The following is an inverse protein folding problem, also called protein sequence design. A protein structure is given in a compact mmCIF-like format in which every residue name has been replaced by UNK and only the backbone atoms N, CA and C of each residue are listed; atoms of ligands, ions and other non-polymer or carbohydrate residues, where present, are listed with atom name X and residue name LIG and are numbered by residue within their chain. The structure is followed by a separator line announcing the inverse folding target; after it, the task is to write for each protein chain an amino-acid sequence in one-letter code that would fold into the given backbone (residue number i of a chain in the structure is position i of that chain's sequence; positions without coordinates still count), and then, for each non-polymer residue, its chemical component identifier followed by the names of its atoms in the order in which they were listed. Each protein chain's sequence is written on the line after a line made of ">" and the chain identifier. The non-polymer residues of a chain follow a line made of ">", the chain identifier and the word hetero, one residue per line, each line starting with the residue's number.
data_IF_398475106717
#
_entry.id   IF_398475106717
#
_cell.length_a   1.000
_cell.length_b   1.000
_cell.length_c   1.000
_cell.angle_alpha   90.00
_cell.angle_beta   90.00
_cell.angle_gamma   90.00
#
_symmetry.space_group_name_H-M   'P 1'
#
loop_
_entity.id
_entity.type
_entity.pdbx_description
1 polymer ?
#
# COMPACT_ATOMS: atom_id res chain seq x y z
N UNK A 1 62.09 -10.49 18.30
CA UNK A 1 61.71 -9.90 16.82
C UNK A 1 60.47 -10.86 16.76
N UNK A 2 60.85 -12.14 15.47
CA UNK A 2 59.69 -12.99 15.31
C UNK A 2 58.29 -13.01 16.04
N UNK A 3 58.30 -13.18 17.47
CA UNK A 3 57.34 -13.38 18.03
C UNK A 3 56.64 -12.18 18.08
N UNK A 4 56.71 -10.81 18.50
CA UNK A 4 56.22 -9.34 18.23
C UNK A 4 55.04 -9.30 17.21
N UNK A 5 55.48 -9.79 15.69
CA UNK A 5 55.52 -9.35 14.47
C UNK A 5 54.17 -10.49 14.29
N UNK A 6 54.57 -12.13 14.85
CA UNK A 6 53.54 -12.63 14.37
C UNK A 6 51.89 -12.36 15.60
N UNK A 7 52.14 -11.78 16.40
CA UNK A 7 51.34 -11.06 17.30
C UNK A 7 50.56 -10.30 16.73
N UNK A 8 51.25 -9.14 16.40
CA UNK A 8 50.46 -8.14 15.80
C UNK A 8 49.81 -8.46 14.35
N UNK A 9 50.71 -9.51 13.78
CA UNK A 9 49.38 -9.77 12.59
C UNK A 9 48.24 -10.89 12.95
N UNK A 10 48.07 -11.49 13.83
CA UNK A 10 46.86 -12.06 14.15
C UNK A 10 46.36 -10.87 15.17
N UNK A 11 46.54 -9.70 15.50
CA UNK A 11 45.57 -8.63 15.98
C UNK A 11 44.71 -8.11 14.39
N UNK A 12 46.12 -7.80 14.13
CA UNK A 12 45.18 -7.02 12.39
C UNK A 12 44.41 -7.89 11.39
N UNK A 13 44.75 -9.35 11.81
CA UNK A 13 43.76 -9.94 10.70
C UNK A 13 42.50 -10.79 11.58
N UNK A 14 42.53 -10.32 12.91
CA UNK A 14 41.09 -10.25 13.34
C UNK A 14 40.20 -9.57 13.71
N UNK A 15 41.19 -8.10 14.04
CA UNK A 15 40.37 -6.68 13.52
C UNK A 15 39.53 -6.27 12.23
N UNK A 16 40.41 -7.14 11.26
CA UNK A 16 39.80 -7.16 9.81
C UNK A 16 38.44 -7.79 9.58
N UNK A 17 38.52 -9.10 10.16
CA UNK A 17 37.27 -9.82 10.01
C UNK A 17 35.95 -9.33 10.76
N UNK A 18 36.33 -8.15 12.51
CA UNK A 18 35.47 -8.01 13.03
C UNK A 18 34.66 -6.51 12.17
N UNK A 19 35.74 -5.88 11.83
CA UNK A 19 34.70 -4.76 10.82
C UNK A 19 34.32 -5.25 9.49
N UNK A 20 34.76 -6.64 8.75
CA UNK A 20 33.55 -7.46 7.86
C UNK A 20 32.54 -7.92 8.43
N UNK A 21 32.19 -8.18 9.54
CA UNK A 21 31.21 -8.91 10.11
C UNK A 21 30.18 -7.82 10.21
N UNK A 22 31.04 -6.82 11.38
CA UNK A 22 29.89 -5.41 11.37
C UNK A 22 29.52 -4.83 10.02
N UNK A 23 30.20 -4.52 9.33
CA UNK A 23 29.95 -4.09 7.94
C UNK A 23 28.75 -4.78 7.33
N UNK A 24 28.60 -6.22 7.04
CA UNK A 24 27.63 -7.32 6.67
C UNK A 24 26.47 -7.47 7.46
N UNK A 25 26.56 -7.04 9.01
CA UNK A 25 25.36 -6.87 9.73
C UNK A 25 24.81 -5.76 9.81
N UNK A 26 25.10 -4.27 9.68
CA UNK A 26 24.80 -3.01 8.68
C UNK A 26 24.19 -2.84 7.53
N UNK A 27 24.73 -3.76 6.60
CA UNK A 27 23.74 -3.62 4.93
C UNK A 27 22.60 -4.79 4.97
N UNK A 28 22.54 -5.81 6.33
CA UNK A 28 21.55 -6.76 6.62
C UNK A 28 20.27 -6.40 7.33
N UNK A 29 20.37 -5.28 7.89
CA UNK A 29 19.63 -4.46 8.53
C UNK A 29 18.71 -3.31 7.93
N UNK A 30 19.34 -2.82 6.86
CA UNK A 30 18.88 -1.51 5.65
C UNK A 30 18.02 -2.77 5.12
N UNK A 31 18.42 -3.86 4.91
CA UNK A 31 17.35 -4.50 4.03
C UNK A 31 15.77 -5.18 5.35
N UNK A 32 15.72 -4.75 6.14
CA UNK A 32 14.74 -5.56 6.51
C UNK A 32 13.43 -4.38 7.44
N UNK A 33 13.77 -2.79 6.64
CA UNK A 33 12.86 -1.96 7.27
C UNK A 33 12.18 -1.38 5.67
N UNK A 34 11.76 -2.45 4.63
CA UNK A 34 10.69 -2.49 4.06
C UNK A 34 9.28 -2.72 4.72
N UNK A 35 8.93 -1.77 5.41
CA UNK A 35 7.87 -1.68 6.39
C UNK A 35 6.51 -1.66 5.31
N UNK A 36 6.07 -3.13 4.45
CA UNK A 36 5.03 -2.80 3.43
C UNK A 36 3.91 -2.60 4.26
N UNK A 37 3.58 -1.48 3.92
CA UNK A 37 2.55 -0.71 4.21
C UNK A 37 1.35 -1.29 3.11
N UNK A 38 0.44 -1.66 3.61
CA UNK A 38 -0.96 -1.86 2.53
C UNK A 38 -1.42 -0.56 2.21
N UNK A 39 -1.41 -0.03 1.06
CA UNK A 39 -1.59 1.26 0.60
C UNK A 39 -3.06 0.90 -0.27
N UNK A 40 -4.17 1.75 0.31
CA UNK A 40 -5.54 1.99 -0.32
C UNK A 40 -6.19 3.16 -1.22
N UNK A 41 -6.88 2.70 -2.31
CA UNK A 41 -6.70 4.17 -3.12
C UNK A 41 -8.33 4.39 -2.94
N UNK A 42 -8.79 4.99 -2.37
CA UNK A 42 -10.22 6.25 -1.62
C UNK A 42 -10.13 7.41 -2.42
N UNK A 43 -12.03 7.56 -2.43
CA UNK A 43 -12.01 8.82 -3.16
C UNK A 43 -11.05 10.23 -2.46
N UNK A 44 -10.48 11.13 -3.34
CA UNK A 44 -10.24 12.37 -2.63
C UNK A 44 -11.15 13.32 -2.15
N UNK A 45 -11.45 13.71 -0.67
CA UNK A 45 -12.13 14.73 -0.09
C UNK A 45 -12.51 15.96 -1.12
N UNK A 46 -10.94 16.09 -1.72
CA UNK A 46 -10.77 17.59 -2.36
C UNK A 46 -11.41 17.84 -4.24
N UNK A 47 -11.71 16.29 -4.66
CA UNK A 47 -12.12 16.08 -5.40
C UNK A 47 -13.69 16.91 -5.60
N UNK A 48 -13.81 17.77 -6.83
CA UNK A 48 -15.23 18.15 -7.57
C UNK A 48 -15.90 16.67 -7.60
N UNK A 49 -17.55 16.73 -7.11
CA UNK A 49 -18.67 15.47 -7.04
C UNK A 49 -19.01 15.38 -8.73
N UNK A 50 -18.33 15.68 -9.77
CA UNK A 50 -18.95 15.65 -11.24
C UNK A 50 -17.57 14.90 -11.07
N UNK A 51 -16.13 15.10 -10.92
CA UNK A 51 -14.93 14.41 -11.23
C UNK A 51 -15.20 12.81 -10.73
N UNK A 52 -15.61 12.66 -9.08
CA UNK A 52 -15.81 11.64 -8.27
C UNK A 52 -16.68 10.75 -9.65
N UNK A 53 -17.77 11.03 -9.74
CA UNK A 53 -19.07 10.11 -10.32
C UNK A 53 -18.82 9.65 -11.67
N UNK A 54 -17.98 10.55 -12.59
CA UNK A 54 -17.80 10.60 -13.88
C UNK A 54 -16.66 8.97 -13.43
N UNK A 55 -15.52 9.56 -12.52
CA UNK A 55 -14.50 8.51 -12.61
C UNK A 55 -14.62 7.17 -11.74
N UNK A 56 -15.98 7.17 -11.07
CA UNK A 56 -16.67 5.88 -10.18
C UNK A 56 -16.92 4.86 -11.43
N UNK A 57 -17.84 5.66 -12.24
CA UNK A 57 -18.52 4.71 -13.12
C UNK A 57 -17.11 4.86 -14.21
N UNK A 58 -16.12 5.25 -14.82
CA UNK A 58 -14.82 5.12 -15.52
C UNK A 58 -14.08 3.18 -14.74
N UNK A 59 -14.18 3.59 -13.12
CA UNK A 59 -14.01 2.63 -12.08
C UNK A 59 -14.33 1.19 -12.88
N UNK A 60 -15.95 1.65 -12.74
CA UNK A 60 -16.67 -0.37 -12.93
C UNK A 60 -16.34 -0.47 -14.28
N UNK A 61 -16.47 0.48 -15.42
CA UNK A 61 -16.64 -0.02 -16.87
C UNK A 61 -14.67 -0.72 -16.95
N UNK A 62 -14.21 -0.15 -16.05
CA UNK A 62 -12.46 -0.95 -16.93
C UNK A 62 -11.74 -1.95 -15.77
N UNK A 63 -12.74 -2.20 -14.78
CA UNK A 63 -12.98 -3.68 -14.37
C UNK A 63 -12.94 -3.78 -12.88
N UNK A 64 -13.37 -2.53 -12.47
CA UNK A 64 -13.78 -2.30 -11.10
C UNK A 64 -14.66 -3.26 -10.85
N UNK A 65 -15.01 -4.15 -9.95
CA UNK A 65 -16.29 -4.77 -9.30
C UNK A 65 -17.15 -4.30 -8.69
N UNK A 66 -18.22 -3.37 -9.36
CA UNK A 66 -19.00 -3.04 -9.03
C UNK A 66 -20.19 -4.02 -8.27
N UNK A 67 -20.46 -4.80 -8.73
CA UNK A 67 -21.72 -5.25 -8.89
C UNK A 67 -22.44 -5.76 -7.33
N UNK A 68 -21.82 -5.37 -6.31
CA UNK A 68 -22.12 -5.35 -4.34
C UNK A 68 -22.77 -3.85 -4.36
N UNK A 69 -22.65 -3.36 -5.01
CA UNK A 69 -23.15 -1.78 -4.88
C UNK A 69 -24.55 -2.10 -5.52
N UNK A 70 -25.28 -3.09 -6.21
CA UNK A 70 -26.06 -3.20 -7.05
C UNK A 70 -27.18 -3.12 -5.98
N UNK A 71 -28.83 -2.72 -6.31
CA UNK A 71 -29.76 -3.07 -5.88
C UNK A 71 -29.96 -4.50 -5.33
N UNK A 72 -30.01 -4.84 -3.82
CA UNK A 72 -30.33 -6.38 -3.07
C UNK A 72 -29.11 -7.25 -3.25
N UNK A 73 -27.51 -5.85 -3.17
CA UNK A 73 -26.79 -6.65 -2.67
C UNK A 73 -26.06 -6.14 -1.43
N UNK A 74 -24.83 -6.83 -0.99
CA UNK A 74 -24.31 -6.38 0.78
C UNK A 74 -23.72 -4.81 0.73
N UNK A 75 -23.83 -4.46 -0.55
CA UNK A 75 -22.87 -2.72 -0.53
C UNK A 75 -24.01 -2.02 -1.19
N UNK A 76 -25.38 -2.21 -1.11
CA UNK A 76 -26.43 -1.30 -1.23
C UNK A 76 -26.40 0.02 -0.81
N UNK A 77 -26.15 -0.26 0.21
CA UNK A 77 -26.25 0.74 1.76
C UNK A 77 -25.18 2.16 1.90
N UNK A 78 -24.16 1.84 0.46
CA UNK A 78 -23.33 3.18 0.10
C UNK A 78 -24.16 3.64 -0.35
N UNK A 79 -24.95 4.65 0.48
CA UNK A 79 -25.63 5.72 -0.21
C UNK A 79 -25.00 7.25 -0.40
N UNK A 80 -23.72 7.41 -0.46
CA UNK A 80 -22.93 8.08 -0.42
C UNK A 80 -21.94 8.10 -1.84
N UNK A 81 -21.84 9.08 -2.96
CA UNK A 81 -21.63 8.49 -3.74
C UNK A 81 -19.87 8.69 -3.35
N UNK A 82 -19.64 9.06 -2.54
CA UNK A 82 -17.74 9.04 -2.20
C UNK A 82 -17.67 7.82 -1.80
N UNK A 83 -18.37 7.53 -0.73
CA UNK A 83 -17.99 5.85 -0.37
C UNK A 83 -17.75 4.42 -1.22
N UNK A 84 -18.92 4.80 -2.35
CA UNK A 84 -19.23 3.87 -3.43
C UNK A 84 -17.82 4.20 -4.66
N UNK A 85 -17.52 5.33 -4.59
CA UNK A 85 -16.60 6.04 -5.00
C UNK A 85 -14.77 5.12 -4.42
N UNK A 86 -14.77 5.23 -3.45
CA UNK A 86 -13.81 4.77 -2.53
C UNK A 86 -13.52 3.29 -2.96
N UNK A 87 -14.56 2.77 -3.07
CA UNK A 87 -15.06 1.37 -2.99
C UNK A 87 -14.60 0.91 -3.76
N UNK A 88 -15.19 1.24 -5.53
CA UNK A 88 -14.68 1.27 -7.07
C UNK A 88 -13.35 1.33 -6.89
N UNK A 89 -12.72 2.68 -6.55
CA UNK A 89 -11.36 2.69 -6.85
C UNK A 89 -10.66 1.80 -6.14
N UNK A 90 -10.87 1.38 -5.01
CA UNK A 90 -9.74 0.40 -4.32
C UNK A 90 -9.82 -0.98 -5.12
N UNK A 91 -11.19 -1.13 -5.32
CA UNK A 91 -11.45 -2.36 -6.12
C UNK A 91 -10.35 -2.90 -7.51
N UNK A 92 -10.22 -1.49 -8.19
CA UNK A 92 -9.57 -1.75 -9.38
C UNK A 92 -8.14 -1.25 -8.87
N UNK A 93 -7.22 -0.77 -7.92
CA UNK A 93 -6.49 0.22 -7.60
C UNK A 93 -5.66 -2.04 -7.26
N UNK A 94 -6.41 -2.71 -5.97
CA UNK A 94 -5.96 -3.66 -5.36
C UNK A 94 -5.34 -4.82 -6.38
N UNK A 95 -6.58 -5.05 -7.89
CA UNK A 95 -6.06 -5.46 -8.95
C UNK A 95 -4.96 -5.55 -9.59
N UNK A 96 -4.46 -4.47 -9.66
CA UNK A 96 -3.16 -3.92 -10.11
C UNK A 96 -2.20 -3.20 -9.21
N UNK A 97 -1.48 -2.73 -7.91
CA UNK A 97 -1.09 -2.22 -7.27
C UNK A 97 -0.20 -1.01 -7.86
N UNK A 98 -0.19 -0.08 -8.69
CA UNK A 98 0.53 0.99 -9.65
C UNK A 98 0.01 2.12 -8.78
N UNK A 99 0.81 3.16 -8.33
CA UNK A 99 0.45 4.69 -8.04
C UNK A 99 -0.43 5.62 -9.02
N UNK A 100 -0.17 5.05 -10.66
CA UNK A 100 -1.07 5.31 -11.75
C UNK A 100 -2.67 4.88 -11.60
N UNK A 101 -2.66 3.72 -10.82
CA UNK A 101 -4.16 3.11 -11.05
C UNK A 101 -4.99 3.50 -9.65
N UNK A 102 -4.51 4.75 -9.54
CA UNK A 102 -5.29 5.57 -8.04
C UNK A 102 -5.52 6.77 -8.38
N UNK A 103 -5.12 7.12 -9.62
CA UNK A 103 -5.20 8.86 -9.80
C UNK A 103 -6.11 8.92 -10.10
N UNK A 104 -7.26 8.53 -11.22
CA UNK A 104 -8.50 9.16 -11.65
C UNK A 104 -8.44 10.44 -11.91
N UNK A 105 -7.54 11.01 -12.71
CA UNK A 105 -7.92 12.01 -13.03
C UNK A 105 -7.55 13.26 -11.55
N UNK A 106 -7.32 13.12 -10.27
CA UNK A 106 -7.34 13.32 -9.13
C UNK A 106 -8.62 13.34 -8.24
N UNK A 107 -9.23 12.13 -8.85
CA UNK A 107 -10.54 11.97 -7.74
C UNK A 107 -10.46 10.82 -7.32
N UNK A 108 -9.11 10.11 -6.92
CA UNK A 108 -8.27 9.37 -5.86
C UNK A 108 -7.41 9.56 -4.95
N UNK A 109 -7.19 9.44 -4.14
CA UNK A 109 -5.57 9.49 -3.15
C UNK A 109 -5.20 8.47 -2.74
N UNK A 110 -3.98 7.86 -2.64
CA UNK A 110 -3.68 6.76 -1.83
C UNK A 110 -3.21 7.10 -0.60
N UNK A 111 -3.88 6.23 0.22
CA UNK A 111 -3.81 6.38 1.57
C UNK A 111 -2.93 4.68 2.83
N UNK A 112 -2.57 4.91 3.46
CA UNK A 112 -1.99 3.66 4.43
C UNK A 112 -3.10 3.13 5.61
N UNK A 113 -4.31 4.10 5.53
CA UNK A 113 -5.70 4.06 6.38
C UNK A 113 -6.84 2.87 5.59
N UNK A 114 -6.73 1.91 6.86
CA UNK A 114 -7.93 0.97 5.91
C UNK A 114 -9.23 1.64 5.63
N UNK A 115 -9.97 1.82 4.63
CA UNK A 115 -10.86 2.46 4.44
C UNK A 115 -12.23 1.74 4.79
N UNK A 116 -12.11 0.48 5.18
CA UNK A 116 -13.21 -0.80 5.40
C UNK A 116 -13.46 -0.43 7.28
N UNK A 117 -12.55 -0.21 7.88
CA UNK A 117 -12.69 0.82 9.27
C UNK A 117 -13.55 1.62 9.34
N UNK A 118 -14.08 2.24 8.72
CA UNK A 118 -14.78 3.56 8.46
C UNK A 118 -16.51 3.26 8.22
N UNK A 119 -17.78 3.34 8.52
CA UNK A 119 -18.68 3.78 8.30
C UNK A 119 -18.61 4.58 6.77
N UNK A 120 -19.77 4.45 6.13
CA UNK A 120 -20.36 2.67 5.60
C UNK A 120 -19.44 1.68 4.66
N UNK A 121 -18.49 1.60 4.44
CA UNK A 121 -17.95 0.79 3.87
C UNK A 121 -17.18 -0.51 4.84
N UNK A 122 -17.44 -0.43 6.18
CA UNK A 122 -17.33 -1.59 6.99
C UNK A 122 -18.40 -2.81 6.41
N UNK A 123 -19.35 -2.54 5.97
CA UNK A 123 -20.09 -3.48 5.48
C UNK A 123 -20.03 -4.31 3.80
N UNK A 124 -19.20 -3.51 3.20
CA UNK A 124 -18.14 -4.17 2.48
C UNK A 124 -16.52 -4.85 2.45
N UNK A 125 -16.42 -5.12 3.59
CA UNK A 125 -15.48 -5.39 4.40
C UNK A 125 -15.08 -7.07 3.59
N UNK A 126 -16.23 -7.46 3.17
CA UNK A 126 -15.64 -9.08 2.88
C UNK A 126 -14.71 -9.47 1.28
N UNK A 127 -15.07 -8.15 0.50
CA UNK A 127 -14.05 -8.74 -0.78
C UNK A 127 -12.94 -7.70 -0.99
N UNK A 128 -12.67 -6.32 -0.34
CA UNK A 128 -11.46 -6.09 -0.24
C UNK A 128 -10.29 -7.42 0.20
N UNK A 129 -10.01 -8.00 -0.95
CA UNK A 129 -9.14 -8.89 -0.65
C UNK A 129 -7.61 -8.40 0.05
N UNK A 130 -7.37 -8.80 1.23
CA UNK A 130 -5.77 -8.59 1.46
C UNK A 130 -4.92 -9.02 0.42
#
# INVERSE_FOLDING_TARGET
>A
MKTRMLINLVVLISVARTAEAIGRLAAQQNTSIILTFTLWCVDNPYAHFTRVIWNLKRACENGADCSPMEKGRRCQDLDYYRSRASYAFNDYYQKNPTPRNCDFGGAAVLTIQDPSTSKPLHICKNKIKL
#
